data_IF_408408130544
#
_entry.id   IF_408408130544
#
_cell.length_a   1.000
_cell.length_b   1.000
_cell.length_c   1.000
_cell.angle_alpha   90.00
_cell.angle_beta   90.00
_cell.angle_gamma   90.00
#
_symmetry.space_group_name_H-M   'P 1'
#
loop_
_entity.id
_entity.type
_entity.pdbx_description
1 polymer ?
#
# COMPACT_ATOMS: atom_id res chain seq x y z
N UNK A 1 1.21 37.98 -18.53
CA UNK A 1 0.87 37.93 -17.63
C UNK A 1 1.81 36.65 -16.56
N UNK A 2 2.67 36.69 -15.43
CA UNK A 2 2.99 35.96 -15.19
C UNK A 2 2.77 35.79 -13.61
N UNK A 3 1.97 34.74 -13.53
CA UNK A 3 1.58 33.97 -12.23
C UNK A 3 2.87 33.38 -11.62
N UNK A 4 2.98 34.26 -10.49
CA UNK A 4 4.01 34.22 -9.70
C UNK A 4 3.76 33.03 -9.16
N UNK A 5 4.22 31.69 -9.14
CA UNK A 5 4.50 30.36 -8.24
C UNK A 5 5.15 30.55 -7.18
N UNK A 6 4.15 30.66 -5.84
CA UNK A 6 5.22 30.92 -4.57
C UNK A 6 6.15 29.45 -4.60
N UNK A 7 7.44 29.70 -4.65
CA UNK A 7 8.09 28.45 -4.43
C UNK A 7 7.60 27.52 -3.24
N UNK A 8 7.32 27.83 -2.23
CA UNK A 8 7.07 26.95 -1.34
C UNK A 8 5.77 26.32 -1.27
N UNK A 9 5.16 26.67 -1.90
CA UNK A 9 3.20 25.53 -1.66
C UNK A 9 4.54 24.61 -2.74
N UNK A 10 5.44 24.46 -3.83
CA UNK A 10 5.57 23.30 -4.74
C UNK A 10 6.54 21.90 -3.74
N UNK A 11 7.80 22.94 -2.58
CA UNK A 11 8.06 22.15 -1.56
C UNK A 11 7.35 21.51 -1.07
N UNK A 12 6.40 21.87 0.30
CA UNK A 12 5.22 20.96 0.92
C UNK A 12 4.76 20.36 0.58
N UNK A 13 3.93 20.27 -1.01
CA UNK A 13 3.18 19.57 -1.48
C UNK A 13 4.51 18.35 -2.11
N UNK A 14 5.79 18.10 -1.99
CA UNK A 14 6.72 17.24 -2.61
C UNK A 14 7.24 16.22 -1.11
N UNK A 15 6.80 16.66 0.17
CA UNK A 15 7.55 16.52 1.40
C UNK A 15 6.24 15.87 1.46
N UNK A 16 4.95 15.83 1.47
CA UNK A 16 3.56 15.81 1.69
C UNK A 16 3.45 14.30 0.93
N UNK A 17 3.90 14.29 -0.26
CA UNK A 17 3.76 13.14 -1.22
C UNK A 17 4.92 11.58 -0.64
N UNK A 18 6.40 12.91 -0.62
CA UNK A 18 7.21 11.59 0.14
C UNK A 18 7.01 11.02 1.40
N UNK A 19 6.31 11.97 2.52
CA UNK A 19 6.14 11.27 3.46
C UNK A 19 5.24 10.31 3.38
N UNK A 20 3.90 10.34 2.69
CA UNK A 20 2.79 9.63 2.77
C UNK A 20 3.32 7.83 2.28
N UNK A 21 4.27 8.37 0.87
CA UNK A 21 4.82 6.90 0.27
C UNK A 21 5.24 6.13 1.96
N UNK A 22 6.34 6.94 2.57
CA UNK A 22 6.80 6.19 3.33
C UNK A 22 5.60 5.31 4.65
N UNK A 23 4.89 6.32 4.94
CA UNK A 23 3.85 5.87 6.04
C UNK A 23 2.89 4.90 5.24
N UNK A 24 2.92 4.64 3.74
CA UNK A 24 1.72 3.54 3.30
C UNK A 24 2.75 2.50 3.22
N UNK A 25 4.26 2.67 2.99
CA UNK A 25 5.31 1.17 3.27
C UNK A 25 5.25 0.58 4.72
N UNK A 26 5.21 1.83 5.64
CA UNK A 26 5.46 1.21 6.83
C UNK A 26 4.09 0.32 7.01
N UNK A 27 3.23 1.27 7.35
CA UNK A 27 1.58 0.44 7.59
C UNK A 27 1.65 -1.08 6.67
N UNK A 28 1.66 -0.60 5.20
CA UNK A 28 1.75 -2.42 4.21
C UNK A 28 2.91 -3.11 5.29
N UNK A 29 4.11 -3.16 5.55
CA UNK A 29 4.85 -3.91 6.83
C UNK A 29 4.36 -4.45 7.35
N UNK A 30 3.43 -3.45 8.59
CA UNK A 30 3.11 -3.80 9.71
C UNK A 30 2.14 -4.62 9.14
N UNK A 31 1.04 -4.47 8.34
CA UNK A 31 -0.22 -5.06 8.01
C UNK A 31 0.02 -6.76 7.32
N UNK A 32 1.52 -6.96 7.14
CA UNK A 32 1.95 -8.44 6.30
C UNK A 32 2.45 -8.79 7.96
N UNK A 33 3.06 -8.28 8.67
CA UNK A 33 3.92 -9.07 9.64
C UNK A 33 2.45 -9.42 10.39
N UNK A 34 1.75 -8.79 10.89
CA UNK A 34 0.78 -8.35 12.11
C UNK A 34 0.15 -10.23 11.98
N UNK A 35 0.00 -10.93 11.49
CA UNK A 35 -0.90 -12.00 10.94
C UNK A 35 0.06 -12.96 11.49
N UNK A 36 1.38 -13.18 11.02
CA UNK A 36 2.24 -14.14 11.47
C UNK A 36 2.77 -14.12 13.21
N UNK A 37 2.85 -12.50 13.81
CA UNK A 37 3.00 -12.14 14.92
C UNK A 37 1.78 -12.72 16.29
N UNK A 38 0.79 -12.50 15.45
CA UNK A 38 -0.74 -13.06 16.31
C UNK A 38 -0.67 -14.35 16.27
N UNK A 39 -0.05 -14.77 14.91
CA UNK A 39 -0.28 -16.32 14.90
C UNK A 39 0.87 -17.04 16.54
N UNK A 40 2.03 -16.27 16.51
CA UNK A 40 3.18 -17.29 16.91
C UNK A 40 3.35 -17.16 18.71
N UNK A 41 2.65 -15.42 19.18
CA UNK A 41 2.34 -15.29 20.11
C UNK A 41 1.35 -15.71 21.84
N UNK A 42 0.50 -15.85 20.52
CA UNK A 42 -1.01 -15.69 21.17
C UNK A 42 -2.45 -17.03 20.98
N UNK A 43 -1.48 -18.20 21.01
CA UNK A 43 -2.52 -19.71 20.99
C UNK A 43 -2.93 -19.42 21.68
N UNK A 44 -3.56 -19.07 22.86
CA UNK A 44 -4.07 -19.28 24.39
C UNK A 44 -5.58 -18.49 24.79
N UNK A 45 -5.98 -17.02 23.88
CA UNK A 45 -6.55 -16.44 24.10
C UNK A 45 -8.05 -15.99 23.05
N UNK A 46 -8.92 -15.79 22.99
CA UNK A 46 -10.03 -15.29 22.38
C UNK A 46 -10.18 -15.85 21.04
N UNK A 47 -11.29 -15.25 20.59
CA UNK A 47 -11.77 -15.87 19.02
C UNK A 47 -10.95 -15.04 18.02
N UNK A 48 -9.73 -15.75 17.40
CA UNK A 48 -8.77 -15.20 16.28
C UNK A 48 -8.97 -14.38 15.03
N UNK A 49 -10.18 -14.08 15.29
CA UNK A 49 -10.96 -13.20 13.86
C UNK A 49 -11.00 -11.91 14.82
N UNK A 50 -11.35 -11.86 15.83
CA UNK A 50 -11.39 -10.30 16.67
C UNK A 50 -10.02 -9.83 17.03
N UNK A 51 -9.26 -10.58 16.80
CA UNK A 51 -7.25 -9.95 16.76
C UNK A 51 -7.22 -9.56 15.38
N UNK A 52 -7.62 -9.89 14.48
CA UNK A 52 -7.27 -9.13 12.51
C UNK A 52 -8.16 -8.47 12.73
N UNK A 53 -9.09 -7.91 13.49
CA UNK A 53 -9.47 -6.66 13.17
C UNK A 53 -8.80 -5.39 12.74
N UNK A 54 -7.49 -5.46 13.26
CA UNK A 54 -6.67 -3.86 13.02
C UNK A 54 -6.26 -4.14 11.66
N UNK A 55 -5.72 -5.83 11.28
CA UNK A 55 -5.21 -5.72 10.21
C UNK A 55 -6.46 -5.63 9.01
N UNK A 56 -7.52 -5.60 9.50
CA UNK A 56 -9.19 -5.65 8.12
C UNK A 56 -8.72 -3.95 8.08
N UNK A 57 -8.85 -3.42 9.11
CA UNK A 57 -8.73 -1.42 9.07
C UNK A 57 -7.58 -0.98 8.51
N UNK A 58 -6.56 -1.47 8.38
CA UNK A 58 -5.19 -1.08 8.08
C UNK A 58 -4.85 -1.28 6.56
N UNK A 59 -5.74 -2.48 6.09
CA UNK A 59 -5.67 -2.89 4.94
C UNK A 59 -6.61 -1.44 3.75
N UNK A 60 -8.05 -1.46 5.05
CA UNK A 60 -8.85 0.02 4.23
C UNK A 60 -7.45 1.34 3.37
N UNK A 61 -7.24 1.53 5.42
CA UNK A 61 -6.17 2.82 5.32
C UNK A 61 -5.43 2.61 4.26
N UNK A 62 -4.60 1.11 4.03
CA UNK A 62 -3.77 1.61 2.76
C UNK A 62 -4.61 2.02 1.51
N UNK A 63 -5.14 1.59 1.53
CA UNK A 63 -6.15 1.55 -0.46
C UNK A 63 -6.30 3.00 -0.49
N UNK A 64 -7.11 3.72 0.53
CA UNK A 64 -7.50 5.10 0.88
C UNK A 64 -6.05 5.93 0.36
N UNK A 65 -5.27 5.81 1.33
CA UNK A 65 -4.03 6.72 1.22
C UNK A 65 -3.28 6.32 0.71
N UNK A 66 -3.22 5.09 -0.07
CA UNK A 66 -2.64 4.99 -1.93
C UNK A 66 -3.37 6.18 -3.03
N UNK A 67 -4.61 6.25 -3.06
CA UNK A 67 -5.26 6.95 -3.48
C UNK A 67 -4.94 8.42 -3.49
N UNK A 68 -4.90 8.67 -2.48
CA UNK A 68 -4.16 10.10 -1.89
C UNK A 68 -2.90 10.14 -2.42
N UNK A 69 -1.92 9.73 -2.24
CA UNK A 69 -0.85 9.48 -2.07
C UNK A 69 -0.43 9.46 -3.97
N UNK A 70 -1.43 8.75 -4.92
CA UNK A 70 -0.94 8.96 -6.31
C UNK A 70 -1.68 10.33 -6.63
N UNK A 71 -3.03 10.96 -5.94
CA UNK A 71 -3.32 11.78 -6.36
C UNK A 71 -2.27 13.18 -6.21
N UNK A 72 -1.75 13.16 -5.00
CA UNK A 72 -0.68 13.93 -4.50
C UNK A 72 0.38 14.24 -5.63
N UNK A 73 1.26 13.00 -5.75
CA UNK A 73 2.55 12.88 -6.85
C UNK A 73 1.95 13.15 -7.95
N UNK A 74 0.79 13.27 -8.80
CA UNK A 74 0.60 13.44 -10.16
C UNK A 74 0.38 14.95 -9.98
N UNK A 75 0.79 15.98 -8.75
CA UNK A 75 0.21 17.12 -8.24
C UNK A 75 1.29 18.14 -7.66
N UNK A 76 2.43 17.11 -8.12
CA UNK A 76 4.09 17.74 -7.23
C UNK A 76 5.22 17.93 -8.30
N UNK A 77 4.73 18.57 -9.31
CA UNK A 77 5.50 18.73 -10.31
C UNK A 77 5.88 18.10 -11.24
N UNK A 78 7.24 18.39 -12.29
CA UNK A 78 7.72 17.74 -13.17
C UNK A 78 7.66 16.26 -13.27
N UNK A 79 7.43 15.03 -14.17
CA UNK A 79 7.55 13.66 -13.81
C UNK A 79 9.38 13.55 -14.60
N UNK A 80 10.37 13.36 -13.90
CA UNK A 80 11.37 12.80 -14.88
C UNK A 80 11.30 12.01 -16.18
N UNK A 81 11.64 11.96 -17.18
CA UNK A 81 11.67 11.31 -18.70
C UNK A 81 12.81 9.96 -18.52
N UNK A 82 12.80 9.34 -17.55
CA UNK A 82 13.59 8.39 -17.40
C UNK A 82 12.89 7.04 -17.60
N UNK A 83 13.65 6.38 -18.24
CA UNK A 83 13.08 4.84 -18.68
C UNK A 83 12.38 4.52 -17.01
N UNK A 84 13.70 4.09 -15.80
CA UNK A 84 13.47 3.26 -14.92
C UNK A 84 12.05 4.15 -13.68
N UNK A 85 12.22 5.95 -13.88
CA UNK A 85 11.12 6.25 -13.17
C UNK A 85 9.67 6.40 -13.99
N UNK A 86 9.48 5.79 -14.86
CA UNK A 86 8.47 5.39 -16.01
C UNK A 86 7.73 4.09 -15.51
N UNK A 87 8.49 3.34 -15.81
CA UNK A 87 8.53 1.43 -15.09
C UNK A 87 7.88 2.09 -14.17
N UNK A 88 8.64 2.53 -13.20
CA UNK A 88 8.58 3.06 -11.01
C UNK A 88 7.07 3.19 -11.37
N UNK A 89 6.26 4.32 -12.53
CA UNK A 89 4.70 4.62 -11.89
C UNK A 89 4.04 3.55 -12.61
N UNK A 90 4.15 3.07 -13.92
CA UNK A 90 3.29 1.74 -14.00
C UNK A 90 3.40 0.74 -12.93
N UNK A 91 4.80 -0.05 -12.29
CA UNK A 91 4.13 -0.91 -11.21
C UNK A 91 3.57 0.14 -10.33
N UNK A 92 3.86 1.01 -9.76
CA UNK A 92 2.14 1.58 -8.59
C UNK A 92 1.57 1.61 -9.24
N UNK A 93 0.80 2.19 -10.64
CA UNK A 93 -0.15 2.46 -11.10
C UNK A 93 -0.94 0.57 -11.10
N UNK A 94 -0.15 -0.24 -11.42
CA UNK A 94 -0.80 -2.14 -11.30
C UNK A 94 -0.90 -1.89 -9.53
N UNK A 95 -0.12 -1.81 -8.60
CA UNK A 95 -0.19 -1.74 -7.48
C UNK A 95 -1.48 -1.64 -6.75
N UNK A 96 -1.66 -0.09 -6.96
CA UNK A 96 -2.29 0.66 -6.52
C UNK A 96 -3.91 -0.36 -7.14
N UNK A 97 -4.59 -0.77 -8.65
CA UNK A 97 -5.27 -1.32 -8.72
C UNK A 97 -5.76 -2.15 -7.78
N UNK A 98 -4.40 -3.26 -8.04
CA UNK A 98 -3.96 -4.79 -7.11
C UNK A 98 -4.65 -4.37 -5.33
N UNK A 99 -4.63 -3.31 -5.09
CA UNK A 99 -5.24 -3.19 -3.56
C UNK A 99 -6.31 -3.35 -3.16
N UNK A 100 -7.21 -2.95 -4.68
CA UNK A 100 -8.49 -3.54 -4.11
C UNK A 100 -9.06 -4.44 -4.37
N UNK A 101 -8.81 -5.50 -4.95
CA UNK A 101 -9.01 -7.14 -4.84
C UNK A 101 -7.89 -7.45 -4.01
N UNK A 102 -7.02 -7.15 -3.49
CA UNK A 102 -6.39 -7.27 -2.46
C UNK A 102 -7.47 -7.33 -0.89
N UNK A 103 -8.17 -6.03 -0.98
CA UNK A 103 -8.76 -5.41 -0.03
C UNK A 103 -10.17 -6.49 -0.11
N UNK A 104 -11.01 -6.26 -1.38
CA UNK A 104 -11.90 -7.64 -1.40
C UNK A 104 -11.31 -9.02 -0.79
N UNK A 105 -10.88 -9.80 -1.58
CA UNK A 105 -10.41 -11.29 -0.77
C UNK A 105 -10.33 -11.28 0.42
N UNK A 106 -9.76 -10.40 1.41
CA UNK A 106 -9.86 -10.24 2.79
C UNK A 106 -10.64 -10.10 3.54
N UNK A 107 -11.37 -9.39 2.58
CA UNK A 107 -12.93 -9.12 3.37
C UNK A 107 -13.94 -10.93 3.08
N UNK A 108 -13.75 -11.52 1.99
CA UNK A 108 -13.88 -12.85 1.56
C UNK A 108 -13.52 -13.93 2.87
N UNK A 109 -12.67 -13.73 2.99
CA UNK A 109 -11.45 -14.37 4.08
C UNK A 109 -12.73 -14.34 5.61
N UNK A 110 -13.34 -13.40 5.98
CA UNK A 110 -14.08 -12.91 7.18
C UNK A 110 -15.22 -14.38 7.24
N UNK A 111 -15.88 -14.75 6.05
CA UNK A 111 -16.73 -15.59 6.53
C UNK A 111 -16.06 -16.97 6.89
N UNK A 112 -16.93 -17.67 8.09
CA UNK A 112 -16.44 -18.72 8.49
C UNK A 112 -16.83 -19.77 7.30
N UNK A 113 -16.03 -21.10 6.87
CA UNK A 113 -16.38 -22.22 5.99
C UNK A 113 -16.79 -21.52 4.94
N UNK A 114 -16.37 -22.68 4.10
CA UNK A 114 -16.34 -22.34 2.06
C UNK A 114 -15.52 -23.30 1.77
N UNK A 115 -15.65 -24.12 0.54
CA UNK A 115 -14.53 -25.19 0.06
C UNK A 115 -13.56 -24.31 -0.57
N UNK A 116 -13.67 -23.20 -1.08
CA UNK A 116 -12.51 -22.22 -1.32
C UNK A 116 -11.94 -21.23 -0.51
N UNK A 117 -12.08 -21.57 0.80
CA UNK A 117 -11.44 -21.30 1.96
C UNK A 117 -10.11 -20.70 1.80
N UNK A 118 -8.99 -22.01 1.37
CA UNK A 118 -7.58 -22.19 1.41
C UNK A 118 -6.86 -21.75 -0.10
N UNK A 119 -8.33 -22.01 -1.43
CA UNK A 119 -7.16 -21.17 -2.35
C UNK A 119 -7.43 -19.64 -1.98
N UNK A 120 -8.71 -18.76 -1.59
CA UNK A 120 -8.61 -17.60 -1.02
C UNK A 120 -7.50 -17.34 -0.44
N UNK A 121 -7.34 -17.37 0.43
CA UNK A 121 -6.01 -17.37 1.82
C UNK A 121 -4.70 -17.06 1.03
N UNK A 122 -4.27 -18.88 -0.20
CA UNK A 122 -3.12 -18.30 -0.45
C UNK A 122 -2.99 -17.37 -1.99
N UNK A 123 -4.52 -16.92 -2.57
CA UNK A 123 -4.69 -15.71 -3.21
C UNK A 123 -4.12 -14.84 -2.74
N UNK A 124 -5.07 -14.50 -1.14
CA UNK A 124 -4.56 -13.21 -0.71
C UNK A 124 -3.01 -13.05 -0.22
N UNK A 125 -2.44 -13.73 0.40
CA UNK A 125 -1.18 -14.13 0.66
C UNK A 125 -0.21 -13.89 -0.50
N UNK A 126 -0.34 -14.17 -1.43
CA UNK A 126 0.13 -14.27 -3.41
C UNK A 126 0.12 -12.69 -3.29
N UNK A 127 -0.88 -12.46 -3.65
CA UNK A 127 -1.15 -10.65 -3.83
C UNK A 127 -0.42 -9.65 -3.13
N UNK A 128 -0.41 -10.23 -1.28
CA UNK A 128 0.58 -9.22 -0.74
C UNK A 128 1.80 -9.09 -0.84
N UNK A 129 2.50 -10.57 -1.01
CA UNK A 129 3.67 -10.86 -1.45
C UNK A 129 3.98 -10.02 -3.01
N UNK A 130 3.37 -9.82 -3.91
CA UNK A 130 3.20 -8.60 -5.21
C UNK A 130 3.34 -7.54 -4.66
N UNK A 131 2.15 -7.00 -4.14
CA UNK A 131 2.20 -5.98 -3.59
C UNK A 131 3.34 -4.90 -2.79
N UNK A 132 3.50 -6.50 -1.89
CA UNK A 132 5.45 -5.73 -1.06
C UNK A 132 6.40 -5.63 -2.27
N UNK A 133 6.24 -6.23 -3.36
CA UNK A 133 7.72 -6.37 -4.08
C UNK A 133 7.40 -5.50 -4.83
N UNK A 134 6.30 -4.85 -5.58
CA UNK A 134 5.96 -3.81 -6.23
C UNK A 134 5.55 -2.79 -5.55
N UNK A 135 5.87 -2.23 -4.03
CA UNK A 135 5.82 -0.95 -3.42
C UNK A 135 6.70 -0.66 -3.51
N UNK A 136 7.87 -2.07 -3.04
CA UNK A 136 9.76 -1.63 -3.21
C UNK A 136 10.70 -1.28 -4.03
N UNK A 137 9.73 -1.78 -5.78
CA UNK A 137 10.60 -1.92 -6.58
C UNK A 137 10.39 -0.55 -7.05
N UNK A 138 8.68 0.00 -6.89
CA UNK A 138 8.95 1.74 -7.49
C UNK A 138 9.42 2.45 -6.17
N UNK A 139 9.55 2.35 -5.11
CA UNK A 139 10.68 2.68 -4.34
C UNK A 139 11.87 2.62 -4.62
N UNK A 140 12.52 1.84 -5.03
CA UNK A 140 13.48 1.78 -5.62
C UNK A 140 13.90 2.62 -7.03
N UNK A 141 12.67 2.53 -7.42
CA UNK A 141 13.12 3.17 -8.89
C UNK A 141 12.53 4.90 -9.04
N UNK A 142 11.90 5.45 -8.12
CA UNK A 142 10.96 6.46 -8.37
C UNK A 142 11.52 7.19 -6.66
N UNK A 143 12.25 6.18 -5.86
CA UNK A 143 12.40 7.41 -4.61
C UNK A 143 14.28 7.18 -4.17
N UNK A 144 14.71 7.98 -5.77
CA UNK A 144 16.14 8.07 -5.80
C UNK A 144 17.07 8.83 -4.72
N UNK A 145 18.12 9.12 -3.99
CA UNK A 145 18.64 9.84 -3.64
C UNK A 145 18.08 11.08 -3.21
N UNK A 146 18.17 11.92 -2.32
CA UNK A 146 17.91 13.31 -1.71
C UNK A 146 18.95 14.15 -2.62
#
# INVERSE_FOLDING_TARGET
MVRGSNPRAGTTLTLLTQASGWVIAALTAVTVTLPFLLRSRLRWAGPYLARLQPHYWIGFTIAGLSLIHAGLAMSSGPIPSSVSWSVGIWIATGAMLLVFPQVSLGMGLRRPGGADRKRRRRLHLLTMVVLLGAGAAHLVLNGGPL
#
